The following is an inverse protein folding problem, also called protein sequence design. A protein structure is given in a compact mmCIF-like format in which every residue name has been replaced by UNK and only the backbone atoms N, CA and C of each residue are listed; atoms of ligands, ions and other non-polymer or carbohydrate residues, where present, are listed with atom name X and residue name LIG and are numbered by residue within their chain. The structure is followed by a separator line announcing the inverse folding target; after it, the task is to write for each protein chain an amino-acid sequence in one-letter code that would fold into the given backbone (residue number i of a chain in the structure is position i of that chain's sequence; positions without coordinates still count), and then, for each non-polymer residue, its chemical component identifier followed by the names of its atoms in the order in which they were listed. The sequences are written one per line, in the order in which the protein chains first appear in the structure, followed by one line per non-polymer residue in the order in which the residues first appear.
data_IF_971665991195
#
_entry.id   IF_971665991195
#
_cell.length_a   1.000
_cell.length_b   1.000
_cell.length_c   1.000
_cell.angle_alpha   90.00
_cell.angle_beta   90.00
_cell.angle_gamma   90.00
#
_symmetry.space_group_name_H-M   'P 1'
#
loop_
_entity.id
_entity.type
_entity.pdbx_description
1 polymer ?
#
# COMPACT_ATOMS: atom_id res chain seq x y z
N UNK A 1 12.82 26.20 -21.34
CA UNK A 1 11.14 25.61 -20.57
C UNK A 1 11.24 24.26 -20.43
N UNK A 2 11.77 23.64 -18.89
CA UNK A 2 11.66 22.55 -18.56
C UNK A 2 11.00 22.20 -18.26
N UNK A 3 9.88 20.81 -18.89
CA UNK A 3 8.48 20.27 -18.68
C UNK A 3 9.10 19.65 -17.87
N UNK A 4 9.26 19.84 -15.96
CA UNK A 4 9.04 19.15 -15.11
C UNK A 4 7.66 17.53 -15.29
N UNK A 5 8.73 16.55 -15.84
CA UNK A 5 7.42 15.61 -16.31
C UNK A 5 6.87 15.23 -14.50
N UNK A 6 5.74 15.50 -14.62
CA UNK A 6 5.02 14.86 -13.44
C UNK A 6 5.64 13.47 -13.35
N UNK A 7 5.60 13.45 -12.07
CA UNK A 7 5.89 12.27 -11.15
C UNK A 7 5.25 10.97 -10.80
N UNK A 8 4.91 10.04 -11.31
CA UNK A 8 4.13 8.41 -11.22
C UNK A 8 3.28 9.08 -10.19
N UNK A 9 3.71 9.55 -8.71
CA UNK A 9 2.99 10.08 -7.49
C UNK A 9 2.13 10.57 -7.77
N UNK A 10 2.69 12.09 -8.21
CA UNK A 10 2.06 13.51 -8.00
C UNK A 10 0.81 12.61 -9.50
N UNK A 11 0.85 11.83 -10.70
CA UNK A 11 -0.45 11.68 -11.32
C UNK A 11 -1.32 10.91 -10.37
N UNK A 12 -0.82 9.80 -9.46
CA UNK A 12 -1.81 9.00 -8.65
C UNK A 12 -2.75 10.02 -7.87
N UNK A 13 -2.19 10.86 -6.82
CA UNK A 13 -2.49 11.84 -6.36
C UNK A 13 -3.76 12.54 -6.71
N UNK A 14 -3.79 12.85 -8.31
CA UNK A 14 -4.53 13.54 -8.97
C UNK A 14 -6.23 12.32 -9.16
N UNK A 15 -5.56 11.36 -9.47
CA UNK A 15 -6.59 10.56 -9.48
C UNK A 15 -7.44 10.25 -8.50
N UNK A 16 -6.44 9.95 -6.96
CA UNK A 16 -7.12 9.66 -5.84
C UNK A 16 -8.33 10.80 -5.71
N UNK A 17 -7.34 12.08 -6.30
CA UNK A 17 -9.08 13.49 -5.78
C UNK A 17 -9.87 13.44 -6.32
N UNK A 18 -9.69 12.87 -7.73
CA UNK A 18 -11.04 12.48 -8.58
C UNK A 18 -11.57 10.92 -8.33
N UNK A 19 -10.93 10.38 -7.75
CA UNK A 19 -12.10 8.96 -7.29
C UNK A 19 -12.04 7.83 -8.48
N UNK A 20 -10.73 8.39 -9.13
CA UNK A 20 -10.37 7.43 -10.26
C UNK A 20 -10.15 5.76 -10.35
N UNK A 21 -10.54 5.15 -8.92
CA UNK A 21 -9.94 4.00 -8.65
C UNK A 21 -9.98 2.76 -9.36
N UNK A 22 -10.61 2.72 -10.77
CA UNK A 22 -10.58 2.27 -11.89
C UNK A 22 -8.71 1.94 -12.43
N UNK A 23 -8.12 3.39 -12.46
CA UNK A 23 -7.17 3.47 -13.24
C UNK A 23 -6.43 3.40 -12.06
N UNK A 24 -6.19 3.88 -10.73
CA UNK A 24 -5.43 3.40 -9.92
C UNK A 24 -5.00 1.58 -9.79
N UNK A 25 -6.28 1.20 -9.42
CA UNK A 25 -5.94 -0.38 -9.44
C UNK A 25 -4.89 -0.90 -10.54
N UNK A 26 -5.44 -0.78 -11.61
CA UNK A 26 -4.21 -0.92 -12.94
C UNK A 26 -2.74 -0.93 -12.36
N UNK A 27 -2.49 -0.26 -11.46
CA UNK A 27 -0.94 0.54 -11.10
C UNK A 27 -0.72 -1.00 -10.00
N UNK A 28 -1.24 -1.86 -9.09
CA UNK A 28 -0.61 -2.42 -8.82
C UNK A 28 -0.35 -3.70 -9.44
N UNK A 29 -0.75 -3.68 -10.67
CA UNK A 29 0.40 -4.86 -11.22
C UNK A 29 1.37 -4.59 -12.06
N UNK A 30 1.64 -3.13 -11.65
CA UNK A 30 2.82 -2.52 -12.54
C UNK A 30 4.36 -2.62 -12.54
N UNK A 31 5.12 -2.17 -13.16
CA UNK A 31 6.15 -1.84 -12.22
C UNK A 31 6.71 -1.46 -11.13
N UNK A 32 7.59 -1.93 -10.02
CA UNK A 32 8.01 -1.64 -8.79
C UNK A 32 7.92 -0.17 -8.14
N UNK A 33 8.20 0.46 -9.80
CA UNK A 33 8.29 1.93 -9.33
C UNK A 33 6.85 2.79 -9.50
N UNK A 34 5.99 2.16 -9.77
CA UNK A 34 4.52 2.76 -10.31
C UNK A 34 4.03 1.79 -8.86
N UNK A 35 4.27 0.84 -8.17
CA UNK A 35 3.41 0.27 -7.14
C UNK A 35 4.09 1.10 -6.21
N UNK A 36 5.54 1.39 -5.98
CA UNK A 36 5.76 2.13 -5.13
C UNK A 36 5.59 3.52 -4.91
N UNK A 37 5.43 4.58 -6.12
CA UNK A 37 4.93 5.24 -6.46
C UNK A 37 3.66 5.69 -6.19
N UNK A 38 2.41 4.70 -6.29
CA UNK A 38 1.00 4.64 -5.56
C UNK A 38 0.60 4.27 -4.30
N UNK A 39 1.69 3.35 -3.27
CA UNK A 39 1.37 3.60 -2.16
C UNK A 39 1.91 4.65 -1.14
N UNK A 40 2.74 5.46 -1.86
CA UNK A 40 2.76 6.79 -1.52
C UNK A 40 1.65 7.47 -2.27
N UNK A 41 1.52 7.38 -2.64
CA UNK A 41 0.20 8.50 -3.01
C UNK A 41 -1.31 8.28 -2.10
N UNK A 42 -1.46 6.74 -2.18
CA UNK A 42 -2.44 6.38 -1.41
C UNK A 42 -1.87 7.04 -0.04
N UNK A 43 -0.83 7.48 0.89
CA UNK A 43 -1.26 7.63 2.15
C UNK A 43 -1.47 8.88 2.04
N UNK A 44 -2.25 9.71 0.94
CA UNK A 44 -2.87 10.55 1.16
C UNK A 44 -4.44 11.04 1.03
N UNK A 45 -5.14 9.81 1.01
CA UNK A 45 -6.17 9.47 1.46
C UNK A 45 -6.53 8.36 2.42
N UNK A 46 -7.45 8.58 3.36
CA UNK A 46 -7.80 7.89 4.20
C UNK A 46 -9.31 7.15 4.17
N UNK A 47 -9.41 6.93 2.78
CA UNK A 47 -10.68 6.43 1.90
C UNK A 47 -10.82 4.94 2.05
N UNK A 48 -11.57 4.17 2.22
CA UNK A 48 -11.73 2.55 2.38
C UNK A 48 -11.26 1.85 0.94
N UNK A 49 -11.47 2.58 -0.69
CA UNK A 49 -10.63 2.55 -1.83
C UNK A 49 -9.31 2.51 -1.33
N UNK A 50 -8.65 3.55 -1.19
CA UNK A 50 -7.29 3.76 -1.26
C UNK A 50 -6.36 2.48 0.28
N UNK A 51 -7.15 2.09 1.09
CA UNK A 51 -7.24 1.03 2.04
C UNK A 51 -7.01 -0.15 0.95
N UNK A 52 -7.87 -0.63 0.50
CA UNK A 52 -8.13 -1.93 0.01
C UNK A 52 -7.04 -1.92 -1.78
N UNK A 53 -6.99 -0.68 -1.96
CA UNK A 53 -5.53 -0.85 -2.96
C UNK A 53 -4.34 -0.85 -2.13
N UNK A 54 -4.33 -0.55 -1.01
CA UNK A 54 -2.92 -0.32 0.22
C UNK A 54 -2.69 -2.00 0.22
N UNK A 55 -4.07 -2.59 1.24
CA UNK A 55 -4.08 -4.26 1.15
C UNK A 55 -3.59 -5.07 0.09
N UNK A 56 -3.74 -4.52 -1.18
CA UNK A 56 -3.36 -5.61 -2.56
C UNK A 56 -1.61 -5.39 -2.83
N UNK A 57 -1.25 -4.26 -2.49
CA UNK A 57 -0.07 -3.77 -2.72
C UNK A 57 0.61 -4.92 -0.98
N UNK A 58 0.07 -5.13 -0.25
CA UNK A 58 0.80 -5.81 1.12
C UNK A 58 0.90 -7.41 0.30
N UNK A 59 0.32 -7.67 -0.51
CA UNK A 59 0.10 -9.18 -0.96
C UNK A 59 1.38 -9.25 -2.03
N UNK A 60 2.41 -8.33 -2.32
CA UNK A 60 3.24 -8.40 -3.33
C UNK A 60 4.32 -9.04 -2.84
N UNK A 61 5.03 -9.78 -3.95
CA UNK A 61 6.60 -10.55 -3.70
C UNK A 61 7.59 -9.54 -4.06
N UNK A 62 7.84 -8.53 -3.94
CA UNK A 62 8.62 -7.19 -3.96
C UNK A 62 8.96 -6.79 -2.34
N UNK A 63 10.00 -6.99 -1.54
CA UNK A 63 10.28 -6.23 -0.34
C UNK A 63 9.60 -5.09 -0.33
N UNK A 64 10.24 -4.02 -1.43
CA UNK A 64 10.67 -2.53 -1.03
C UNK A 64 8.97 -2.21 -1.32
N UNK A 65 8.24 -2.86 -1.99
CA UNK A 65 6.60 -2.59 -2.17
C UNK A 65 5.87 -2.90 -0.84
N UNK A 66 5.83 -4.05 -0.25
CA UNK A 66 5.47 -4.42 0.65
C UNK A 66 6.13 -3.37 1.91
N UNK A 67 7.29 -3.18 1.68
CA UNK A 67 7.52 -1.93 3.44
C UNK A 67 6.84 -1.12 2.52
N UNK A 68 7.27 -0.22 2.07
CA UNK A 68 6.35 1.00 1.48
C UNK A 68 4.93 1.14 1.99
N UNK A 69 4.01 0.30 1.65
CA UNK A 69 2.59 -0.05 1.59
C UNK A 69 2.12 -0.26 3.35
N UNK A 70 3.19 -1.10 4.03
CA UNK A 70 2.81 -0.82 5.38
C UNK A 70 3.69 0.46 6.25
N UNK A 71 4.39 0.72 5.62
CA UNK A 71 4.36 2.29 6.20
C UNK A 71 3.43 3.50 6.00
N UNK A 72 2.71 3.19 4.83
CA UNK A 72 1.40 3.76 4.22
C UNK A 72 0.42 3.68 5.42
N UNK A 73 0.20 1.73 5.27
CA UNK A 73 -1.01 1.67 6.38
C UNK A 73 -0.73 1.65 7.60
N UNK A 74 0.46 1.75 8.64
CA UNK A 74 0.50 2.54 9.34
C UNK A 74 0.40 3.97 9.46
N UNK A 75 -0.20 5.02 8.66
CA UNK A 75 0.03 6.09 8.67
C UNK A 75 -1.54 6.30 8.46
N UNK A 76 -2.46 5.41 7.69
CA UNK A 76 -3.70 5.92 7.33
C UNK A 76 -4.59 4.66 7.58
N UNK A 77 -4.22 3.40 7.70
CA UNK A 77 -4.92 2.73 8.09
C UNK A 77 -5.70 2.33 9.80
N UNK A 78 -6.15 1.28 10.02
CA UNK A 78 -7.30 1.43 11.00
C UNK A 78 -6.93 0.00 11.73
N UNK A 79 -7.19 -0.34 13.00
CA UNK A 79 -7.89 -1.95 13.46
C UNK A 79 -8.54 -2.83 12.26
N UNK A 80 -9.47 -2.08 11.77
CA UNK A 80 -10.71 -3.16 11.15
C UNK A 80 -9.39 -3.67 9.76
N UNK A 81 -8.15 -2.96 9.38
CA UNK A 81 -7.42 -3.68 8.35
C UNK A 81 -6.29 -4.80 8.86
N UNK A 82 -6.56 -4.76 10.10
CA UNK A 82 -5.68 -6.28 10.66
C UNK A 82 -6.38 -7.59 10.20
N UNK A 83 -7.24 -7.56 10.25
CA UNK A 83 -8.06 -9.14 9.39
C UNK A 83 -7.10 -9.40 8.47
N UNK A 84 -7.12 -8.90 7.20
CA UNK A 84 -6.96 -8.37 5.50
C UNK A 84 -5.33 -8.50 5.66
N UNK A 85 -4.98 -8.06 6.44
CA UNK A 85 -3.05 -8.49 7.01
C UNK A 85 -2.93 -8.99 7.24
N UNK A 86 -3.46 -9.72 8.73
CA UNK A 86 -3.22 -11.52 8.98
C UNK A 86 -3.56 -12.18 8.26
N UNK A 87 -4.48 -12.39 7.37
CA UNK A 87 -5.11 -12.97 5.97
C UNK A 87 -3.34 -13.34 5.26
N UNK A 88 -3.27 -12.21 4.35
CA UNK A 88 -1.83 -11.95 3.81
C UNK A 88 -0.65 -12.76 4.29
N UNK A 89 -0.26 -12.65 5.66
CA UNK A 89 0.66 -13.30 6.52
C UNK A 89 0.50 -14.84 6.39
N UNK A 90 -0.66 -15.46 6.74
CA UNK A 90 -1.14 -16.72 6.73
C UNK A 90 -0.29 -17.05 5.07
N UNK A 91 -0.84 -16.25 4.12
CA UNK A 91 -0.50 -16.76 2.90
C UNK A 91 0.79 -16.89 2.60
N UNK A 92 1.69 -15.74 2.85
CA UNK A 92 3.27 -15.95 2.72
C UNK A 92 4.15 -17.21 3.46
N UNK A 93 4.47 -17.56 2.11
CA UNK A 93 6.00 -19.22 2.76
C UNK A 93 6.46 -18.75 4.37
N UNK A 94 7.17 -19.63 4.53
CA UNK A 94 7.81 -19.28 6.23
C UNK A 94 9.16 -19.03 5.89
N UNK A 95 9.83 -19.15 4.72
CA UNK A 95 11.05 -18.66 4.17
C UNK A 95 10.99 -17.11 3.67
N UNK A 96 9.79 -16.42 3.95
CA UNK A 96 9.87 -14.90 3.89
C UNK A 96 9.55 -14.06 4.77
N UNK A 97 10.75 -14.67 5.47
CA UNK A 97 10.69 -14.01 7.36
C UNK A 97 10.85 -12.81 7.34
N UNK A 98 11.16 -11.64 6.33
CA UNK A 98 11.13 -10.17 6.12
C UNK A 98 9.87 -9.57 6.17
N UNK A 99 9.45 -10.16 5.18
CA UNK A 99 7.95 -9.58 4.66
C UNK A 99 7.09 -9.86 6.03
N UNK A 100 7.15 -11.14 6.24
CA UNK A 100 6.28 -11.79 7.36
C UNK A 100 6.49 -11.31 8.59
N UNK A 101 7.50 -9.74 9.08
CA UNK A 101 8.09 -9.53 9.85
C UNK A 101 7.91 -8.18 10.07
N UNK A 102 7.42 -7.94 8.57
CA UNK A 102 6.83 -6.57 8.57
C UNK A 102 5.39 -6.26 8.48
N UNK A 103 4.45 -7.19 8.00
CA UNK A 103 3.23 -7.30 8.19
C UNK A 103 2.99 -7.73 9.48
N UNK A 104 3.45 -8.15 10.27
CA UNK A 104 2.88 -8.89 11.55
C UNK A 104 3.54 -7.58 12.70
N UNK A 105 4.58 -7.01 12.43
CA UNK A 105 4.78 -5.62 12.89
C UNK A 105 3.62 -4.34 12.83
N UNK A 106 3.26 -4.40 11.10
CA UNK A 106 1.94 -3.19 10.90
C UNK A 106 0.86 -3.42 11.85
N UNK A 107 0.19 -5.04 11.54
CA UNK A 107 -0.74 -5.22 12.53
C UNK A 107 -0.46 -5.01 13.79
N UNK A 108 0.55 -5.44 14.52
CA UNK A 108 0.45 -5.40 15.99
C UNK A 108 0.41 -3.72 16.31
N UNK A 109 1.00 -2.39 15.37
CA UNK A 109 0.92 -1.02 15.67
C UNK A 109 -0.72 -0.63 15.46
N UNK A 110 -1.38 -1.33 14.42
CA UNK A 110 -2.81 -0.76 14.23
C UNK A 110 -3.56 -1.28 15.14
N UNK A 111 -3.57 -2.33 15.76
CA UNK A 111 -3.92 -2.82 16.77
C UNK A 111 -4.21 -2.25 18.29
N UNK A 112 -2.69 -1.35 18.64
CA UNK A 112 -2.67 -0.57 19.39
C UNK A 112 -3.20 0.97 19.63
N UNK A 113 -3.80 0.89 18.42
CA UNK A 113 -4.54 2.23 17.99
C UNK A 113 -5.52 2.48 19.09
N UNK A 114 -6.11 1.35 19.71
CA UNK A 114 -7.55 1.17 20.33
C UNK A 114 -7.19 1.54 21.51
#
# INVERSE_FOLDING_TARGET
MLFAKKTPEEKMEKMIKRNDWGELSQYVFDTKENKLALAKALAKSDSQQSIDLLLRLADDKDEDVVFATCETLRQVGDDHDTADLLTILQKLPQSETKLRDEISRTVAELHKRM
#
